data_IF_760346163056
#
_entry.id   IF_760346163056
#
_cell.length_a   1.000
_cell.length_b   1.000
_cell.length_c   1.000
_cell.angle_alpha   90.00
_cell.angle_beta   90.00
_cell.angle_gamma   90.00
#
_symmetry.space_group_name_H-M   'P 1'
#
loop_
_entity.id
_entity.type
_entity.pdbx_description
1 polymer ?
#
# COMPACT_ATOMS: atom_id res chain seq x y z
N UNK A 1 -9.35 1.05 -24.10
CA UNK A 1 -8.62 1.06 -22.54
C UNK A 1 -8.59 2.23 -21.91
N UNK A 2 -8.98 2.33 -20.55
CA UNK A 2 -9.33 3.84 -19.65
C UNK A 2 -7.94 3.74 -18.71
N UNK A 3 -6.95 4.18 -19.52
CA UNK A 3 -5.32 4.71 -19.08
C UNK A 3 -5.92 5.35 -17.87
N UNK A 4 -5.46 5.11 -16.69
CA UNK A 4 -5.22 6.15 -15.77
C UNK A 4 -4.36 6.69 -15.51
N UNK A 5 -4.68 8.28 -15.48
CA UNK A 5 -3.69 9.59 -15.41
C UNK A 5 -2.51 9.50 -14.32
N UNK A 6 -0.97 9.35 -15.00
CA UNK A 6 -0.17 9.45 -14.28
C UNK A 6 -0.35 10.58 -12.88
N UNK A 7 -1.05 11.78 -13.67
CA UNK A 7 -1.04 13.01 -12.64
C UNK A 7 -2.35 12.84 -11.79
N UNK A 8 -3.17 11.83 -12.16
CA UNK A 8 -4.17 11.44 -10.75
C UNK A 8 -3.89 10.90 -9.54
N UNK A 9 -2.60 9.81 -10.23
CA UNK A 9 -2.25 9.13 -8.76
C UNK A 9 -0.59 10.15 -8.37
N UNK A 10 -0.13 11.02 -8.95
CA UNK A 10 0.64 11.95 -7.96
C UNK A 10 -0.04 12.76 -7.18
N UNK A 11 -1.31 13.37 -7.59
CA UNK A 11 -1.74 14.29 -6.85
C UNK A 11 -2.34 13.75 -6.35
N UNK A 12 -3.27 12.55 -6.26
CA UNK A 12 -4.17 12.42 -4.95
C UNK A 12 -3.42 11.04 -4.05
N UNK A 13 -2.43 10.42 -4.61
CA UNK A 13 -1.57 9.22 -3.70
C UNK A 13 -0.10 9.61 -3.42
N UNK A 14 0.84 10.16 -4.41
CA UNK A 14 2.08 10.07 -4.05
C UNK A 14 2.07 11.49 -3.28
N UNK A 15 1.58 12.87 -3.75
CA UNK A 15 1.65 13.84 -3.11
C UNK A 15 1.67 13.53 -2.19
N UNK A 16 0.20 13.68 -1.60
CA UNK A 16 -0.47 13.74 -0.15
C UNK A 16 0.35 12.82 1.07
N UNK A 17 0.94 11.46 0.36
CA UNK A 17 1.14 10.83 1.09
C UNK A 17 3.17 11.00 1.53
N UNK A 18 3.68 11.69 0.72
CA UNK A 18 5.06 12.61 1.03
C UNK A 18 4.75 13.34 2.18
N UNK A 19 3.81 14.46 1.67
CA UNK A 19 3.97 15.45 2.73
C UNK A 19 3.03 15.15 4.28
N UNK A 20 2.88 13.89 3.92
CA UNK A 20 2.38 13.50 5.55
C UNK A 20 3.25 12.35 6.10
N UNK A 21 3.78 11.72 5.39
CA UNK A 21 5.12 10.31 5.92
C UNK A 21 6.39 10.68 5.87
N UNK A 22 6.75 11.72 4.64
CA UNK A 22 7.97 11.52 4.47
C UNK A 22 7.98 11.34 3.07
N UNK A 23 9.47 11.68 2.42
CA UNK A 23 10.25 11.03 1.54
C UNK A 23 10.41 9.33 1.55
N UNK A 24 10.24 8.42 0.86
CA UNK A 24 10.37 6.93 0.64
C UNK A 24 11.85 6.72 0.24
N UNK A 25 12.18 5.86 0.90
CA UNK A 25 13.97 5.24 0.46
C UNK A 25 13.90 4.47 -0.93
N UNK A 26 12.89 3.86 -0.76
CA UNK A 26 12.63 3.08 -2.46
C UNK A 26 11.18 3.09 -2.62
N UNK A 27 10.54 3.03 -3.62
CA UNK A 27 9.58 2.91 -4.34
C UNK A 27 9.53 1.80 -5.54
N UNK A 28 8.34 1.01 -5.14
CA UNK A 28 8.50 0.18 -6.20
C UNK A 28 7.03 0.29 -6.96
N UNK A 29 7.48 0.13 -7.98
CA UNK A 29 6.17 0.32 -9.15
C UNK A 29 6.31 -0.25 -10.29
N UNK A 30 5.31 -0.57 -10.83
CA UNK A 30 5.05 -1.05 -12.36
C UNK A 30 5.73 -0.34 -13.41
N UNK A 31 6.33 -1.19 -14.26
CA UNK A 31 7.22 -0.43 -15.66
C UNK A 31 6.34 0.44 -16.60
N UNK A 32 4.61 0.04 -16.39
CA UNK A 32 4.48 1.23 -17.27
C UNK A 32 4.27 2.54 -16.99
N UNK A 33 3.45 3.32 -17.84
CA UNK A 33 3.43 4.46 -18.00
C UNK A 33 2.68 5.58 -16.90
N UNK A 34 1.41 4.55 -16.71
CA UNK A 34 0.79 5.16 -15.25
C UNK A 34 1.79 5.69 -13.92
N UNK A 35 2.76 5.39 -13.76
CA UNK A 35 3.79 5.28 -12.60
C UNK A 35 4.87 6.31 -12.88
N UNK A 36 5.10 6.88 -14.08
CA UNK A 36 6.29 7.75 -15.11
C UNK A 36 6.50 9.02 -13.65
N UNK A 37 5.30 9.29 -13.43
CA UNK A 37 5.26 11.00 -12.66
C UNK A 37 5.66 10.63 -11.56
N UNK A 38 5.71 9.82 -10.82
CA UNK A 38 6.09 9.89 -9.11
C UNK A 38 7.60 8.77 -9.39
N UNK A 39 7.92 7.94 -10.54
CA UNK A 39 9.12 7.64 -10.23
C UNK A 39 9.88 8.98 -11.12
N UNK A 40 9.81 9.53 -11.54
CA UNK A 40 10.47 10.78 -12.17
C UNK A 40 10.64 11.90 -10.42
N UNK A 41 9.62 11.89 -9.90
CA UNK A 41 9.46 13.41 -8.49
C UNK A 41 10.46 12.20 -8.11
N UNK A 42 9.78 11.00 -7.66
CA UNK A 42 11.02 10.23 -6.20
C UNK A 42 12.53 10.22 -7.26
N UNK A 43 12.87 10.64 -8.12
CA UNK A 43 14.50 10.26 -8.63
C UNK A 43 14.74 11.30 -8.53
N UNK A 44 14.12 12.67 -8.62
CA UNK A 44 14.46 14.35 -8.62
C UNK A 44 14.75 14.40 -7.11
N UNK A 45 13.98 14.02 -5.72
CA UNK A 45 14.34 13.98 -4.76
C UNK A 45 15.09 13.43 -4.21
N UNK A 46 15.76 12.01 -4.89
CA UNK A 46 16.32 10.91 -4.27
C UNK A 46 17.57 11.45 -3.02
N UNK A 47 18.32 12.54 -3.55
CA UNK A 47 19.28 13.39 -3.03
C UNK A 47 18.55 13.79 -1.28
N UNK A 48 17.63 14.26 -1.10
CA UNK A 48 17.04 14.30 0.17
C UNK A 48 16.52 12.85 0.75
N UNK A 49 16.99 11.81 0.44
CA UNK A 49 16.31 10.32 1.35
C UNK A 49 16.90 10.05 2.25
N UNK A 50 16.66 9.78 3.30
CA UNK A 50 17.63 9.37 4.80
C UNK A 50 18.53 8.42 4.16
N UNK A 51 18.18 7.33 3.46
CA UNK A 51 18.78 6.49 2.69
C UNK A 51 19.66 5.81 1.45
N UNK A 52 20.52 6.38 0.95
CA UNK A 52 20.92 6.44 -0.31
C UNK A 52 21.48 5.05 -0.50
N UNK A 53 21.51 4.04 0.06
CA UNK A 53 22.57 2.91 -0.59
C UNK A 53 21.22 2.06 -1.57
N UNK A 54 20.31 2.83 -1.51
CA UNK A 54 19.00 1.86 -2.05
C UNK A 54 18.72 2.88 -3.30
N UNK A 55 18.45 2.60 -4.85
CA UNK A 55 17.77 3.24 -5.60
C UNK A 55 16.66 3.54 -5.24
N UNK A 56 16.43 5.00 -5.94
CA UNK A 56 15.04 5.60 -5.44
C UNK A 56 14.13 4.76 -5.97
N UNK A 57 14.00 3.93 -6.83
CA UNK A 57 12.43 3.89 -8.12
C UNK A 57 13.37 2.12 -8.18
N UNK A 58 12.88 0.86 -8.23
CA UNK A 58 12.90 -0.35 -8.53
C UNK A 58 11.14 -0.65 -9.41
N UNK A 59 11.44 -0.32 -10.60
CA UNK A 59 10.82 -0.99 -11.80
C UNK A 59 10.47 -2.32 -12.09
N UNK A 60 9.27 -2.84 -11.29
CA UNK A 60 9.13 -4.34 -11.74
C UNK A 60 8.06 -5.00 -12.98
N UNK A 61 8.09 -5.64 -13.19
CA UNK A 61 7.31 -6.01 -14.57
C UNK A 61 6.38 -6.53 -14.08
N UNK A 62 5.10 -5.97 -14.70
CA UNK A 62 3.61 -6.95 -14.42
C UNK A 62 3.15 -8.12 -14.53
N UNK A 63 4.52 -8.92 -14.27
CA UNK A 63 3.58 -10.47 -14.51
C UNK A 63 4.36 -10.99 -12.49
N UNK A 64 5.61 -10.04 -12.20
CA UNK A 64 5.87 -10.34 -10.81
C UNK A 64 4.56 -9.62 -9.72
N UNK A 65 3.41 -10.29 -9.70
CA UNK A 65 2.92 -10.29 -8.65
C UNK A 65 3.29 -9.96 -7.27
N UNK A 66 3.38 -7.99 -7.03
CA UNK A 66 3.99 -7.96 -6.03
C UNK A 66 3.72 -8.06 -4.38
N UNK A 67 3.31 -8.07 -3.80
CA UNK A 67 3.13 -7.89 -2.40
C UNK A 67 1.95 -6.08 -2.34
N UNK A 68 2.14 -5.46 -3.24
CA UNK A 68 1.48 -4.75 -3.36
C UNK A 68 -0.31 -5.12 -3.72
N UNK A 69 -0.09 -5.93 -5.11
CA UNK A 69 -1.19 -6.49 -5.56
C UNK A 69 -2.40 -7.29 -4.64
N UNK A 70 -1.90 -7.79 -3.78
CA UNK A 70 -2.19 -8.77 -2.44
C UNK A 70 -3.40 -8.01 -1.49
N UNK A 71 -2.93 -6.94 -0.91
CA UNK A 71 -4.36 -6.20 -0.50
C UNK A 71 -5.19 -5.38 -1.70
N UNK A 72 -4.75 -5.40 -3.00
CA UNK A 72 -6.02 -5.03 -3.87
C UNK A 72 -7.23 -6.09 -4.03
N UNK A 73 -6.44 -7.52 -4.47
CA UNK A 73 -7.28 -8.21 -4.75
C UNK A 73 -7.90 -8.85 -3.16
N UNK A 74 -7.66 -8.35 -1.92
CA UNK A 74 -8.15 -8.95 -0.63
C UNK A 74 -9.14 -7.76 -1.09
N UNK A 75 -9.43 -6.56 -0.98
CA UNK A 75 -9.90 -5.18 -1.05
C UNK A 75 -11.25 -6.06 -2.42
N UNK A 76 -11.02 -6.53 -3.45
CA UNK A 76 -11.85 -6.52 -4.30
C UNK A 76 -12.66 -8.13 -4.06
N UNK A 77 -11.74 -8.96 -3.26
CA UNK A 77 -12.72 -9.88 -2.79
C UNK A 77 -13.67 -9.83 -1.61
N UNK A 78 -13.47 -8.67 -0.72
CA UNK A 78 -13.98 -8.40 0.00
C UNK A 78 -14.99 -7.51 0.19
N UNK A 79 -15.15 -6.55 -0.64
CA UNK A 79 -15.65 -5.33 -0.57
C UNK A 79 -16.59 -5.49 -2.19
N UNK A 80 -15.61 -5.10 -3.08
CA UNK A 80 -16.10 -5.03 -4.74
C UNK A 80 -17.20 -6.62 -5.07
N UNK A 81 -16.77 -7.30 -4.66
CA UNK A 81 -17.41 -8.67 -5.21
C UNK A 81 -18.48 -9.05 -4.48
N UNK A 82 -18.68 -8.83 -2.57
CA UNK A 82 -19.93 -9.12 -2.62
C UNK A 82 -20.95 -7.44 -2.82
N UNK A 83 -20.56 -6.34 -2.67
CA UNK A 83 -21.22 -5.44 -3.40
C UNK A 83 -22.04 -5.81 -4.81
N UNK A 84 -20.95 -6.19 -5.64
CA UNK A 84 -21.29 -5.99 -7.05
C UNK A 84 -22.67 -7.36 -7.13
N UNK A 85 -22.28 -8.80 -6.41
CA UNK A 85 -23.27 -9.50 -5.77
C UNK A 85 -24.76 -9.25 -5.38
N UNK A 86 -24.89 -8.45 -4.54
CA UNK A 86 -25.98 -8.00 -3.33
C UNK A 86 -26.22 -7.04 -4.49
N UNK A 87 -25.63 -6.05 -5.00
CA UNK A 87 -26.80 -5.02 -6.14
C UNK A 87 -27.21 -5.94 -7.66
N UNK A 88 -26.89 -6.48 -7.75
CA UNK A 88 -26.48 -7.60 -8.88
C UNK A 88 -28.26 -8.71 -8.52
N UNK A 89 -28.42 -8.80 -7.42
CA UNK A 89 -29.37 -9.80 -6.73
C UNK A 89 -30.75 -8.87 -6.49
N UNK A 90 -30.03 -7.75 -5.93
CA UNK A 90 -31.48 -6.50 -5.69
C UNK A 90 -32.01 -6.37 -7.22
N UNK A 91 -31.36 -5.84 -7.89
CA UNK A 91 -31.53 -6.05 -9.64
C UNK A 91 -32.37 -6.49 -10.14
N UNK A 92 -31.98 -8.32 -9.54
CA UNK A 92 -32.87 -9.39 -10.35
C UNK A 92 -34.24 -9.45 -9.53
N UNK A 93 -34.18 -9.08 -8.44
CA UNK A 93 -35.24 -9.05 -7.83
C UNK A 93 -36.33 -8.06 -7.89
N UNK A 94 -35.91 -6.78 -9.11
CA UNK A 94 -37.46 -5.57 -9.08
C UNK A 94 -37.09 -4.67 -7.84
N UNK A 95 -35.77 -4.81 -7.13
CA UNK A 95 -36.19 -3.57 -5.57
C UNK A 95 -35.56 -2.59 -6.25
N UNK A 96 -34.93 -2.14 -7.54
CA UNK A 96 -34.98 -0.97 -7.76
C UNK A 96 -34.90 -1.25 -9.33
N UNK A 97 -34.98 0.32 -10.16
CA UNK A 97 -34.81 0.08 -11.86
C UNK A 97 -33.46 1.01 -11.81
N UNK A 98 -32.52 0.06 -12.79
CA UNK A 98 -31.80 1.55 -13.66
C UNK A 98 -32.20 2.71 -14.49
N UNK A 99 -33.42 2.30 -14.80
CA UNK A 99 -34.02 3.56 -15.99
C UNK A 99 -34.16 4.44 -15.28
N UNK A 100 -35.04 4.43 -13.97
CA UNK A 100 -35.25 5.29 -13.44
C UNK A 100 -33.86 6.38 -12.52
N UNK A 101 -34.01 7.40 -12.97
CA UNK A 101 -32.86 8.04 -12.35
C UNK A 101 -32.81 8.57 -10.70
N UNK A 102 -34.10 8.48 -10.16
CA UNK A 102 -33.91 8.67 -8.86
C UNK A 102 -33.21 7.64 -8.16
N UNK A 103 -33.29 6.33 -8.31
CA UNK A 103 -33.62 5.05 -7.98
C UNK A 103 -31.67 4.89 -8.29
N UNK A 104 -30.90 5.56 -9.51
CA UNK A 104 -30.12 5.37 -9.57
C UNK A 104 -29.00 6.26 -8.60
N UNK A 105 -29.48 7.56 -8.95
CA UNK A 105 -28.59 8.49 -7.20
C UNK A 105 -28.93 7.95 -6.66
N UNK A 106 -30.02 7.57 -5.77
CA UNK A 106 -30.25 6.64 -4.10
C UNK A 106 -28.64 5.48 -4.13
N UNK A 107 -29.21 4.70 -4.91
CA UNK A 107 -28.39 3.26 -4.91
C UNK A 107 -26.92 3.94 -5.20
N UNK A 108 -26.57 5.01 -5.78
CA UNK A 108 -25.40 5.34 -6.06
C UNK A 108 -24.84 6.28 -5.00
N UNK A 109 -25.27 6.73 -3.93
CA UNK A 109 -25.29 7.21 -3.04
C UNK A 109 -24.82 5.96 -1.83
N UNK A 110 -25.78 5.79 -1.50
CA UNK A 110 -25.94 4.24 -0.26
C UNK A 110 -24.60 3.58 -0.78
N UNK A 111 -24.32 3.08 -1.95
CA UNK A 111 -23.21 2.10 -1.99
C UNK A 111 -22.02 2.95 -2.19
N UNK A 112 -22.11 4.19 -2.51
CA UNK A 112 -21.02 4.69 -1.83
C UNK A 112 -20.37 4.98 -0.62
N UNK A 113 -21.54 5.31 0.09
CA UNK A 113 -21.24 5.30 1.68
C UNK A 113 -20.67 4.00 2.50
N UNK A 114 -21.16 2.75 1.79
CA UNK A 114 -21.04 1.43 1.94
C UNK A 114 -19.86 1.35 1.68
N UNK A 115 -19.08 1.31 0.61
CA UNK A 115 -17.86 1.19 0.02
C UNK A 115 -16.85 2.32 0.99
N UNK A 116 -16.98 3.11 0.79
CA UNK A 116 -16.35 4.00 2.14
C UNK A 116 -16.29 3.60 3.62
N UNK A 117 -16.90 3.34 4.26
CA UNK A 117 -16.90 2.45 5.25
C UNK A 117 -16.38 1.38 5.03
N UNK A 118 -16.57 0.75 3.87
CA UNK A 118 -15.91 -0.68 3.60
C UNK A 118 -14.43 -0.89 4.00
N UNK A 119 -13.81 0.61 2.95
CA UNK A 119 -12.48 0.43 2.75
C UNK A 119 -11.52 0.98 3.95
N UNK A 120 -12.49 1.75 4.97
CA UNK A 120 -11.66 2.46 6.26
C UNK A 120 -11.62 0.86 6.97
N UNK A 121 -12.34 -0.06 7.47
CA UNK A 121 -12.68 -0.75 7.87
C UNK A 121 -11.76 -2.09 7.68
N UNK A 122 -11.42 -2.03 6.49
CA UNK A 122 -10.47 -2.80 5.52
C UNK A 122 -8.80 -2.36 6.07
N UNK A 123 -8.60 -1.68 5.71
CA UNK A 123 -7.48 -0.75 5.47
C UNK A 123 -6.94 -0.57 7.17
N UNK A 124 -7.65 -0.89 7.92
CA UNK A 124 -7.56 -0.65 9.23
C UNK A 124 -7.21 -1.82 9.99
N UNK A 125 -7.88 -3.24 9.15
CA UNK A 125 -7.60 -4.60 9.71
C UNK A 125 -6.52 -4.97 8.68
N UNK A 126 -5.49 -4.01 7.65
CA UNK A 126 -4.99 -5.03 6.73
C UNK A 126 -3.21 -3.71 7.28
N UNK A 127 -3.61 -2.56 8.33
CA UNK A 127 -2.39 -2.17 8.75
C UNK A 127 -1.62 -3.44 10.25
N UNK A 128 -2.76 -4.07 10.51
CA UNK A 128 -2.20 -5.55 11.74
C UNK A 128 -2.08 -6.38 10.53
N UNK A 129 -1.64 -6.43 9.50
CA UNK A 129 -1.25 -7.86 8.60
C UNK A 129 0.26 -7.22 8.13
N UNK A 130 0.81 -7.91 8.60
CA UNK A 130 2.39 -8.21 8.25
C UNK A 130 2.12 -8.99 6.76
N UNK A 131 2.96 -8.30 5.48
CA UNK A 131 2.94 -8.51 4.38
C UNK A 131 4.58 -9.78 4.26
N UNK A 132 4.14 -10.74 4.40
CA UNK A 132 5.36 -11.71 4.34
C UNK A 132 5.97 -11.28 3.69
N UNK A 133 7.30 -11.16 3.96
CA UNK A 133 8.83 -11.14 2.55
C UNK A 133 8.52 -12.56 1.55
N UNK A 134 8.69 -12.64 0.41
CA UNK A 134 8.98 -13.51 -0.45
C UNK A 134 10.24 -14.29 0.10
N UNK A 135 9.84 -15.90 0.44
CA UNK A 135 10.80 -16.56 0.88
C UNK A 135 11.56 -16.82 0.18
N UNK A 136 12.40 -16.00 -0.54
CA UNK A 136 13.31 -16.48 -2.04
C UNK A 136 14.10 -18.57 -1.76
N UNK A 137 13.13 -18.79 -2.32
CA UNK A 137 13.67 -20.30 -2.62
C UNK A 137 15.14 -20.43 -2.86
N UNK A 138 16.03 -20.39 -2.53
CA UNK A 138 17.14 -21.25 -1.87
C UNK A 138 16.77 -22.37 -0.74
N UNK A 139 16.30 -22.97 -0.69
CA UNK A 139 16.50 -24.46 -0.63
C UNK A 139 18.29 -24.95 -0.26
N UNK A 140 18.75 -24.44 1.18
CA UNK A 140 19.81 -25.04 1.62
C UNK A 140 20.29 -24.40 3.26
N UNK A 141 19.47 -24.14 4.33
CA UNK A 141 19.69 -23.87 5.05
C UNK A 141 18.95 -24.37 6.16
N UNK A 142 19.45 -25.00 7.23
CA UNK A 142 18.23 -26.13 8.21
C UNK A 142 17.82 -25.06 9.42
N UNK A 143 16.48 -24.94 9.64
CA UNK A 143 15.10 -24.96 10.52
C UNK A 143 16.01 -24.94 11.73
N UNK A 144 17.10 -23.88 11.92
CA UNK A 144 17.42 -23.53 13.45
C UNK A 144 16.19 -22.64 14.10
N UNK A 145 15.37 -22.37 14.68
CA UNK A 145 14.82 -22.37 16.09
C UNK A 145 15.15 -21.40 16.55
N UNK A 146 13.85 -21.03 17.32
CA UNK A 146 12.98 -20.34 18.36
C UNK A 146 13.62 -18.79 17.86
N UNK A 147 12.72 -17.85 17.60
CA UNK A 147 12.77 -16.45 17.51
C UNK A 147 11.31 -15.77 17.69
N UNK A 148 10.49 -15.97 18.97
CA UNK A 148 9.74 -15.19 19.70
C UNK A 148 10.06 -13.99 20.31
N UNK A 149 11.32 -12.84 19.50
CA UNK A 149 11.51 -11.52 20.50
C UNK A 149 10.49 -10.42 19.50
N UNK A 150 9.85 -9.79 20.76
CA UNK A 150 8.60 -8.72 20.30
C UNK A 150 9.90 -7.42 20.16
N UNK A 151 8.93 -6.40 19.61
CA UNK A 151 9.46 -5.58 19.07
C UNK A 151 9.97 -4.64 19.44
N UNK A 152 11.46 -4.64 20.46
CA UNK A 152 11.59 -3.44 20.41
C UNK A 152 11.94 -2.14 20.10
N UNK A 153 11.39 -1.20 20.43
CA UNK A 153 11.30 0.72 19.73
C UNK A 153 12.49 1.20 19.73
N UNK A 154 12.98 1.52 19.30
CA UNK A 154 13.94 2.73 19.02
C UNK A 154 14.34 3.61 20.47
N UNK A 155 15.09 2.59 21.37
CA UNK A 155 15.70 3.57 22.73
C UNK A 155 16.81 4.37 21.68
N UNK A 156 16.15 5.50 21.98
CA UNK A 156 17.52 6.73 21.82
C UNK A 156 18.59 6.50 22.84
N UNK A 157 19.92 6.55 22.63
CA UNK A 157 21.36 7.14 23.10
C UNK A 157 21.75 7.67 22.53
N UNK A 158 21.67 8.85 23.26
CA UNK A 158 22.42 10.21 23.84
C UNK A 158 22.82 10.30 24.98
N UNK A 159 23.85 9.66 25.71
CA UNK A 159 24.42 9.88 26.80
C UNK A 159 25.44 9.12 26.81
N UNK A 160 26.84 9.32 26.83
CA UNK A 160 27.86 10.37 27.82
C UNK A 160 28.81 9.72 28.44
N UNK A 161 30.29 9.63 28.29
CA UNK A 161 31.53 9.29 29.19
C UNK A 161 32.31 8.69 28.12
N UNK A 162 33.47 9.06 27.94
CA UNK A 162 34.14 10.50 28.60
C UNK A 162 35.45 8.86 28.80
N UNK A 163 36.18 8.38 28.32
CA UNK A 163 37.99 8.70 28.40
C UNK A 163 38.80 9.07 29.27
N UNK A 164 38.75 8.20 30.71
CA UNK A 164 40.27 8.95 30.98
C UNK A 164 40.92 8.21 31.73
N UNK A 165 42.39 7.13 30.94
CA UNK A 165 42.97 6.17 31.64
C UNK A 165 43.86 6.99 32.48
N UNK A 166 43.55 5.61 33.54
CA UNK A 166 44.68 5.52 34.68
C UNK A 166 45.46 4.27 34.93
N UNK A 167 46.47 4.36 35.03
CA UNK A 167 47.73 3.69 34.96
C UNK A 167 48.82 3.69 34.99
N UNK A 168 49.93 3.94 36.71
CA UNK A 168 50.86 3.81 36.64
C UNK A 168 51.43 5.73 37.78
#
# INVERSE_FOLDING_TARGET
MKTKSPVWIYEHGFRPAVLRLGLWDNIRAGKGTEACLVSFVQILLAPLRCHQDRDPVHLVPSVHNTPMERPWKEANERISAPLRRQLDHMRHSHLFSMDNEMHRFCISEVTLRVVRWRIDNHLTIMRFCRVPGRRDGNSNGKLSGNDSRPATGCVDNRSGNADVSGGR
#
